data_IF_228837711341
#
_entry.id   IF_228837711341
#
_cell.length_a   1.000
_cell.length_b   1.000
_cell.length_c   1.000
_cell.angle_alpha   90.00
_cell.angle_beta   90.00
_cell.angle_gamma   90.00
#
_symmetry.space_group_name_H-M   'P 1'
#
loop_
_entity.id
_entity.type
_entity.pdbx_description
1 polymer ?
#
# COMPACT_ATOMS: atom_id res chain seq x y z
N UNK A 1 70.40 20.02 9.10
CA UNK A 1 69.17 19.10 9.63
C UNK A 1 67.99 18.70 9.21
N UNK A 2 67.39 17.39 8.68
CA UNK A 2 66.75 17.39 7.34
C UNK A 2 65.34 16.73 7.73
N UNK A 3 64.18 16.59 6.77
CA UNK A 3 63.43 15.76 6.12
C UNK A 3 63.00 16.32 5.15
N UNK A 4 63.44 15.77 4.05
CA UNK A 4 63.19 14.52 3.13
C UNK A 4 61.78 14.97 3.17
N UNK A 5 60.93 15.09 1.54
CA UNK A 5 61.20 14.93 0.65
C UNK A 5 59.96 15.16 -0.76
N UNK A 6 60.45 15.22 -1.54
CA UNK A 6 59.78 15.17 -2.83
C UNK A 6 58.93 13.99 -3.08
N UNK A 7 57.83 14.20 -3.88
CA UNK A 7 57.11 13.44 -5.26
C UNK A 7 55.86 13.85 -5.40
N UNK A 8 55.97 14.55 -7.02
CA UNK A 8 55.15 14.47 -7.77
C UNK A 8 53.67 13.67 -8.14
N UNK A 9 52.69 14.31 -8.65
CA UNK A 9 51.67 14.19 -9.44
C UNK A 9 50.44 13.22 -9.02
N UNK A 10 49.87 14.03 -8.91
CA UNK A 10 47.91 13.47 -9.62
C UNK A 10 47.50 12.05 -9.38
N UNK A 11 46.83 11.76 -8.18
CA UNK A 11 45.38 10.79 -9.01
C UNK A 11 44.36 11.70 -7.98
N UNK A 12 42.94 11.72 -8.46
CA UNK A 12 41.45 11.20 -7.96
C UNK A 12 41.52 11.50 -6.41
N UNK A 13 40.36 12.20 -6.23
CA UNK A 13 39.40 12.09 -5.33
C UNK A 13 37.91 12.40 -5.77
N UNK A 14 37.05 11.48 -6.43
CA UNK A 14 35.92 11.58 -6.68
C UNK A 14 35.26 12.55 -5.80
N UNK A 15 34.58 13.62 -5.98
CA UNK A 15 33.56 13.94 -5.24
C UNK A 15 32.47 13.21 -5.28
N UNK A 16 31.95 12.53 -4.21
CA UNK A 16 30.93 11.71 -4.53
C UNK A 16 29.56 12.79 -3.47
N UNK A 17 29.16 12.87 -4.36
CA UNK A 17 27.65 13.39 -4.16
C UNK A 17 26.89 13.01 -2.54
N UNK A 18 27.34 13.31 -1.39
CA UNK A 18 27.07 12.61 0.01
C UNK A 18 26.05 13.61 0.64
N UNK A 19 24.85 14.08 0.14
CA UNK A 19 24.03 14.24 0.80
C UNK A 19 22.02 13.61 0.03
N UNK A 20 22.38 12.87 -0.98
CA UNK A 20 21.08 12.41 -1.39
C UNK A 20 20.54 10.50 -0.93
N UNK A 21 21.23 10.71 0.54
CA UNK A 21 21.09 9.09 1.31
C UNK A 21 20.47 9.59 2.04
N UNK A 22 19.57 10.39 2.39
CA UNK A 22 18.37 10.08 3.58
C UNK A 22 17.61 8.94 2.69
N UNK A 23 18.30 7.64 2.14
CA UNK A 23 17.81 6.66 1.83
C UNK A 23 16.52 6.16 2.68
N UNK A 24 15.49 6.51 2.42
CA UNK A 24 14.31 5.57 2.58
C UNK A 24 15.03 4.14 3.34
N UNK A 25 14.69 4.01 4.90
CA UNK A 25 15.24 3.12 5.02
C UNK A 25 14.19 1.99 4.44
N UNK A 26 14.88 0.95 4.29
CA UNK A 26 14.47 -0.61 3.83
C UNK A 26 13.04 -1.04 4.57
N UNK A 27 11.60 -0.33 4.29
CA UNK A 27 10.22 -0.95 5.09
C UNK A 27 10.06 -1.84 3.63
N UNK A 28 10.23 -3.53 3.71
CA UNK A 28 9.98 -4.32 3.11
C UNK A 28 8.84 -4.29 2.83
N UNK A 29 8.53 -3.99 1.27
CA UNK A 29 6.86 -3.10 0.84
C UNK A 29 6.71 -4.82 0.03
N UNK A 30 5.17 -5.08 0.56
CA UNK A 30 5.17 -6.64 -0.54
C UNK A 30 4.24 -5.27 -1.14
N UNK A 31 4.17 -5.80 -2.34
CA UNK A 31 3.18 -5.41 -3.82
C UNK A 31 2.30 -6.78 -3.88
N UNK A 32 0.90 -6.19 -4.15
CA UNK A 32 -0.27 -7.18 -4.54
C UNK A 32 -0.93 -6.32 -5.01
N UNK A 33 -1.85 -7.28 -5.66
CA UNK A 33 -3.63 -7.06 -5.99
C UNK A 33 -4.17 -7.18 -5.28
N UNK A 34 -4.98 -6.14 -4.78
CA UNK A 34 -6.25 -6.99 -3.82
C UNK A 34 -7.57 -7.27 -4.40
N UNK A 35 -7.85 -8.49 -4.90
CA UNK A 35 -8.87 -8.73 -5.75
C UNK A 35 -9.72 -9.32 -5.17
N UNK A 36 -11.08 -8.58 -4.89
CA UNK A 36 -12.63 -9.60 -4.36
C UNK A 36 -12.79 -11.15 -4.63
N UNK A 37 -13.43 -11.64 -3.85
CA UNK A 37 -13.58 -13.01 -3.64
C UNK A 37 -14.84 -13.35 -3.70
N UNK A 38 -16.03 -11.66 -3.99
CA UNK A 38 -17.44 -12.34 -4.30
C UNK A 38 -17.72 -13.20 -5.78
N UNK A 39 -18.58 -14.41 -5.66
CA UNK A 39 -18.51 -15.24 -6.74
C UNK A 39 -19.79 -14.37 -7.58
N UNK A 40 -20.44 -13.85 -7.19
CA UNK A 40 -21.91 -13.13 -7.23
C UNK A 40 -21.67 -12.08 -8.81
N UNK A 41 -20.73 -11.71 -8.34
CA UNK A 41 -20.04 -10.45 -9.71
C UNK A 41 -19.52 -10.62 -10.50
N UNK A 42 -18.66 -9.34 -10.80
CA UNK A 42 -17.30 -9.03 -11.79
C UNK A 42 -16.36 -9.26 -10.95
N UNK A 43 -15.19 -10.07 -11.05
CA UNK A 43 -13.86 -10.11 -10.92
C UNK A 43 -13.37 -8.16 -10.00
N UNK A 44 -13.48 -7.91 -9.80
CA UNK A 44 -12.95 -6.58 -9.41
C UNK A 44 -11.67 -6.58 -8.33
N UNK A 45 -10.53 -5.70 -8.44
CA UNK A 45 -9.77 -5.72 -7.82
C UNK A 45 -10.17 -4.18 -7.42
N UNK A 46 -9.26 -3.59 -6.06
CA UNK A 46 -9.08 -2.27 -5.70
C UNK A 46 -7.96 -1.83 -6.82
N UNK A 47 -8.84 -0.50 -7.29
CA UNK A 47 -8.25 0.30 -8.41
C UNK A 47 -8.12 1.45 -8.52
N UNK A 48 -7.12 2.44 -7.98
CA UNK A 48 -7.04 3.85 -8.19
C UNK A 48 -6.01 5.24 -8.40
N UNK A 49 -6.04 5.48 -9.40
CA UNK A 49 -4.97 6.84 -9.76
C UNK A 49 -4.96 7.19 -8.15
N UNK A 50 -3.17 7.49 -7.95
CA UNK A 50 -2.95 8.40 -6.94
C UNK A 50 -2.10 9.87 -7.28
N UNK A 51 -3.00 10.41 -8.30
CA UNK A 51 -2.34 11.58 -8.74
C UNK A 51 -2.76 13.00 -7.45
N UNK A 52 -2.13 13.89 -6.91
CA UNK A 52 -2.55 15.03 -6.58
C UNK A 52 -4.38 15.22 -6.61
N UNK A 53 -4.62 15.30 -7.29
CA UNK A 53 -5.74 15.71 -7.95
C UNK A 53 -6.87 14.49 -7.74
N UNK A 54 -6.61 13.16 -7.29
CA UNK A 54 -7.41 11.79 -6.83
C UNK A 54 -7.36 11.71 -5.25
N UNK A 55 -6.67 12.57 -4.62
CA UNK A 55 -6.25 12.36 -3.64
C UNK A 55 -7.69 13.30 -2.88
N UNK A 56 -8.49 12.74 -1.82
CA UNK A 56 -9.29 12.91 -0.80
C UNK A 56 -11.04 12.52 -1.69
N UNK A 57 -10.57 11.50 -2.74
CA UNK A 57 -11.58 10.86 -3.95
C UNK A 57 -12.07 9.83 -3.49
N UNK A 58 -13.02 8.68 -3.55
CA UNK A 58 -12.96 7.49 -2.86
C UNK A 58 -12.30 6.57 -4.27
N UNK A 59 -11.71 5.65 -3.47
CA UNK A 59 -10.66 4.75 -3.99
C UNK A 59 -11.81 4.04 -4.90
N UNK A 60 -11.24 3.78 -6.05
CA UNK A 60 -12.32 2.59 -7.13
C UNK A 60 -11.86 1.55 -6.96
N UNK A 61 -12.86 0.88 -7.82
CA UNK A 61 -12.67 -0.71 -8.26
C UNK A 61 -13.06 -1.04 -9.81
N UNK A 62 -11.88 -1.78 -10.36
CA UNK A 62 -12.26 -1.82 -11.74
C UNK A 62 -12.22 -3.55 -12.42
N UNK A 63 -12.38 -3.94 -13.25
CA UNK A 63 -12.08 -5.46 -13.15
C UNK A 63 -10.93 -5.53 -13.32
N UNK A 64 -10.31 -6.45 -12.91
CA UNK A 64 -8.66 -7.26 -12.63
C UNK A 64 -7.94 -7.08 -14.22
N UNK A 65 -7.06 -6.44 -14.26
CA UNK A 65 -6.18 -6.43 -15.38
C UNK A 65 -4.67 -7.17 -15.35
N UNK A 66 -4.14 -7.10 -14.30
CA UNK A 66 -2.66 -7.69 -14.42
C UNK A 66 -1.55 -7.11 -14.87
N UNK A 67 -1.57 -5.41 -14.99
CA UNK A 67 -0.78 -5.00 -16.46
C UNK A 67 0.07 -4.11 -15.07
N UNK A 68 0.13 -4.17 -13.84
CA UNK A 68 0.99 -3.20 -12.77
C UNK A 68 -0.14 -2.13 -12.94
N UNK A 69 0.31 -0.56 -12.31
CA UNK A 69 -0.22 0.57 -12.30
C UNK A 69 -1.15 0.59 -10.87
N UNK A 70 -2.12 1.05 -11.39
CA UNK A 70 -3.20 1.56 -10.25
C UNK A 70 -3.96 0.45 -9.52
N UNK A 71 -3.90 -0.77 -9.80
CA UNK A 71 -4.11 -1.98 -9.32
C UNK A 71 -3.13 -2.73 -8.29
N UNK A 72 -1.94 -2.14 -8.23
CA UNK A 72 -0.42 -2.78 -7.59
C UNK A 72 -1.20 -1.96 -6.34
N UNK A 73 -0.34 -2.69 -4.92
CA UNK A 73 -0.61 -2.01 -4.22
C UNK A 73 0.31 -2.43 -2.91
N UNK A 74 0.64 -1.28 -1.95
CA UNK A 74 1.75 -1.82 -1.46
C UNK A 74 1.72 -1.76 -0.13
N UNK A 75 2.16 -2.75 0.53
CA UNK A 75 2.30 -3.08 2.00
C UNK A 75 2.48 -2.76 2.96
N UNK A 76 2.73 -1.63 4.08
CA UNK A 76 3.70 -0.98 4.83
C UNK A 76 3.79 -2.04 6.03
N UNK A 77 5.03 -2.53 7.13
CA UNK A 77 4.98 -2.93 8.81
C UNK A 77 4.32 -2.44 9.32
N UNK A 78 3.47 -1.52 8.86
CA UNK A 78 3.19 -0.27 10.15
C UNK A 78 1.65 -0.58 9.18
N UNK A 79 1.08 -1.41 8.65
CA UNK A 79 -0.32 -1.57 8.53
C UNK A 79 -0.81 -1.00 7.49
N UNK A 80 -0.35 0.13 6.59
CA UNK A 80 -0.86 0.79 5.86
C UNK A 80 -1.24 -0.01 4.27
N UNK A 81 -1.74 0.67 3.62
CA UNK A 81 -2.38 -0.23 2.24
C UNK A 81 -1.79 1.31 1.08
N UNK A 82 -0.47 1.22 1.03
CA UNK A 82 -0.12 2.43 0.09
C UNK A 82 -0.09 1.93 -1.52
N UNK A 83 -0.08 3.60 -2.16
CA UNK A 83 0.37 3.54 -3.59
C UNK A 83 0.94 4.95 -3.63
N UNK A 84 1.94 5.02 -4.36
CA UNK A 84 3.37 6.06 -3.78
C UNK A 84 3.28 6.74 -2.71
N UNK A 85 2.48 7.77 -2.51
CA UNK A 85 2.71 8.38 -1.24
C UNK A 85 1.24 8.55 -0.78
N UNK A 86 0.49 7.79 -1.59
CA UNK A 86 -0.80 7.80 -0.82
C UNK A 86 -1.49 6.37 0.39
N UNK A 87 -2.25 6.94 0.87
CA UNK A 87 -2.67 5.90 1.60
C UNK A 87 -4.02 5.48 1.87
N UNK A 88 -4.65 4.46 1.22
CA UNK A 88 -6.17 4.06 1.80
C UNK A 88 -6.68 4.39 3.16
N UNK A 89 -7.55 5.32 2.95
CA UNK A 89 -7.65 5.96 4.43
C UNK A 89 -9.10 5.83 4.53
N UNK A 90 -9.93 5.41 6.26
CA UNK A 90 -11.27 5.25 5.99
C UNK A 90 -11.58 6.68 6.61
N UNK A 91 -12.35 7.56 5.95
CA UNK A 91 -12.93 8.62 6.51
C UNK A 91 -14.21 8.88 7.30
N UNK A 92 -13.99 7.85 8.44
CA UNK A 92 -15.84 7.38 8.70
C UNK A 92 -16.66 7.15 7.69
N UNK A 93 -16.62 7.93 6.27
CA UNK A 93 -18.00 7.37 4.99
C UNK A 93 -17.49 6.83 4.03
N UNK A 94 -16.44 7.35 3.19
CA UNK A 94 -16.05 6.76 2.29
C UNK A 94 -14.35 6.00 2.68
N UNK A 95 -14.19 5.29 1.66
CA UNK A 95 -12.46 4.73 1.74
C UNK A 95 -12.08 5.79 0.58
N UNK A 96 -10.92 6.64 1.29
CA UNK A 96 -10.22 7.38 0.13
C UNK A 96 -8.61 7.10 -0.23
N UNK A 97 -8.19 7.81 -0.92
CA UNK A 97 -6.56 7.86 -0.53
C UNK A 97 -6.45 9.30 -0.24
N UNK A 98 -5.34 9.15 0.64
CA UNK A 98 -5.17 10.57 1.43
C UNK A 98 -3.49 10.11 1.90
N UNK A 99 -2.50 11.38 1.74
CA UNK A 99 -1.28 11.41 2.16
C UNK A 99 -1.23 10.80 3.21
N UNK A 100 0.15 9.53 2.78
CA UNK A 100 0.56 9.06 4.19
C UNK A 100 0.78 9.65 5.04
N UNK A 101 0.45 9.15 6.50
CA UNK A 101 1.22 10.04 7.49
C UNK A 101 1.87 9.13 8.60
N UNK A 102 1.49 7.69 8.82
CA UNK A 102 2.12 6.83 9.85
C UNK A 102 1.91 6.85 10.93
N UNK A 103 0.36 7.89 11.52
CA UNK A 103 0.02 8.32 12.54
C UNK A 103 -0.86 6.86 13.05
N UNK A 104 -1.12 5.67 11.63
CA UNK A 104 -1.88 4.56 11.70
C UNK A 104 -3.74 5.31 11.81
N UNK A 105 -4.35 4.94 12.92
CA UNK A 105 -5.57 5.69 13.04
C UNK A 105 -6.42 4.86 11.83
N UNK A 106 -6.78 6.27 10.90
CA UNK A 106 -8.07 5.78 9.76
C UNK A 106 -7.06 5.01 8.74
N UNK A 107 -5.79 5.22 8.58
CA UNK A 107 -4.75 4.79 7.61
C UNK A 107 -4.75 3.38 7.98
N UNK A 108 -4.52 2.60 9.07
CA UNK A 108 -4.13 1.31 9.82
C UNK A 108 -5.22 0.36 9.09
N UNK A 109 -4.74 -0.75 8.47
CA UNK A 109 -5.34 -2.41 7.95
C UNK A 109 -4.66 -2.99 8.36
N UNK A 110 -5.67 -4.53 8.89
CA UNK A 110 -5.06 -5.55 9.45
C UNK A 110 -5.72 -6.63 8.46
N UNK A 111 -4.88 -6.98 7.04
CA UNK A 111 -5.48 -8.57 6.48
C UNK A 111 -5.37 -9.36 7.43
N UNK A 112 -6.15 -10.12 7.63
CA UNK A 112 -6.46 -11.78 8.20
C UNK A 112 -6.16 -12.85 7.28
N UNK A 113 -4.77 -13.51 6.62
CA UNK A 113 -4.94 -14.16 5.18
C UNK A 113 -6.17 -15.76 5.67
N UNK A 114 -5.94 -15.80 6.81
CA UNK A 114 -7.29 -17.07 6.93
C UNK A 114 -8.33 -16.88 6.68
N UNK A 115 -9.10 -15.60 6.94
CA UNK A 115 -10.32 -15.48 7.01
C UNK A 115 -10.50 -14.38 5.58
N UNK A 116 -9.23 -14.05 4.96
CA UNK A 116 -9.00 -12.76 3.81
C UNK A 116 -9.99 -11.86 3.75
N UNK A 117 -9.79 -11.24 5.81
CA UNK A 117 -10.52 -9.96 5.42
C UNK A 117 -9.73 -8.90 6.07
N UNK A 118 -10.02 -7.49 5.20
CA UNK A 118 -9.00 -6.65 5.00
C UNK A 118 -10.19 -5.90 6.15
N UNK A 119 -9.38 -5.63 7.65
CA UNK A 119 -10.01 -5.33 9.22
C UNK A 119 -9.49 -3.15 8.98
N UNK A 120 -10.57 -2.57 9.29
CA UNK A 120 -10.15 -1.26 10.00
C UNK A 120 -9.69 -1.75 11.46
N UNK A 121 -8.71 -0.58 11.75
CA UNK A 121 -7.85 -0.38 13.24
C UNK A 121 -9.42 -0.79 14.20
N UNK A 122 -10.06 -0.22 14.38
CA UNK A 122 -11.53 -0.80 15.53
C UNK A 122 -11.65 -2.54 15.33
N UNK A 123 -11.06 -2.99 14.48
CA UNK A 123 -11.63 -4.47 14.18
C UNK A 123 -12.98 -5.06 14.07
N UNK A 124 -13.85 -3.89 14.17
CA UNK A 124 -15.45 -3.95 13.98
C UNK A 124 -15.57 -3.89 12.22
N UNK A 125 -15.15 -3.12 11.80
CA UNK A 125 -15.59 -2.90 10.15
C UNK A 125 -14.52 -3.43 9.53
N UNK A 126 -14.93 -4.10 8.07
CA UNK A 126 -14.38 -5.15 7.28
C UNK A 126 -14.52 -3.96 5.97
N UNK A 127 -13.47 -3.58 5.15
CA UNK A 127 -13.65 -3.27 3.79
C UNK A 127 -14.74 -4.60 2.81
N UNK A 128 -15.45 -4.25 1.97
CA UNK A 128 -16.11 -4.56 1.52
C UNK A 128 -16.72 -4.39 0.19
N UNK A 129 -16.75 -4.80 -1.10
CA UNK A 129 -17.66 -4.42 -2.50
C UNK A 129 -18.73 -4.11 -1.76
N UNK A 130 -19.90 -3.20 -2.45
CA UNK A 130 -21.37 -3.04 -2.57
C UNK A 130 -21.94 -4.07 -3.17
N UNK A 131 -23.14 -4.74 -3.13
CA UNK A 131 -23.64 -5.40 -3.71
C UNK A 131 -23.96 -5.48 -5.00
N UNK A 132 -23.54 -3.67 -6.29
CA UNK A 132 -23.59 -3.92 -7.60
C UNK A 132 -22.04 -4.01 -7.88
N UNK A 133 -21.46 -4.32 -6.87
CA UNK A 133 -19.44 -3.83 -7.02
C UNK A 133 -19.09 -2.64 -8.12
N UNK A 134 -19.73 -1.82 -7.81
CA UNK A 134 -19.43 -0.85 -8.34
C UNK A 134 -18.72 0.24 -7.12
N UNK A 135 -18.97 -0.25 -6.00
CA UNK A 135 -17.40 0.91 -5.39
C UNK A 135 -17.47 0.26 -3.96
N UNK A 136 -16.33 0.77 -2.97
CA UNK A 136 -15.89 -0.09 -1.94
C UNK A 136 -16.94 0.90 -0.63
N UNK A 137 -16.86 -0.25 0.52
CA UNK A 137 -18.15 0.04 1.65
C UNK A 137 -17.41 -0.30 2.71
N UNK A 138 -17.70 0.18 3.89
CA UNK A 138 -17.00 -0.02 5.12
C UNK A 138 -18.60 -0.93 6.09
N UNK A 139 -18.12 -2.46 6.38
CA UNK A 139 -19.45 -3.05 7.31
C UNK A 139 -18.64 -4.05 8.43
N UNK A 140 -19.95 -3.93 9.05
CA UNK A 140 -19.69 -5.21 10.09
C UNK A 140 -18.68 -6.40 9.20
N UNK A 141 -17.72 -6.71 10.23
CA UNK A 141 -16.83 -8.24 9.58
C UNK A 141 -18.13 -9.20 9.84
N UNK A 142 -18.12 -9.93 8.61
CA UNK A 142 -18.76 -11.23 8.79
C UNK A 142 -17.92 -11.99 7.87
N UNK A 143 -17.82 -13.32 8.38
CA UNK A 143 -16.75 -14.32 7.75
C UNK A 143 -17.28 -15.06 6.47
N UNK A 144 -18.56 -15.05 6.49
CA UNK A 144 -19.48 -15.64 5.96
C UNK A 144 -19.97 -14.99 4.54
N UNK A 145 -19.60 -13.69 4.50
CA UNK A 145 -19.98 -12.75 3.62
C UNK A 145 -18.67 -12.35 2.68
N UNK A 146 -18.69 -12.98 1.07
CA UNK A 146 -17.97 -13.48 0.41
C UNK A 146 -17.37 -12.07 -0.31
N UNK A 147 -18.73 -10.85 -0.16
CA UNK A 147 -18.03 -9.24 -0.71
C UNK A 147 -16.77 -8.67 0.11
N UNK A 148 -16.54 -8.99 1.51
CA UNK A 148 -15.75 -8.60 2.41
C UNK A 148 -14.26 -9.58 2.62
N UNK A 149 -14.07 -10.33 1.41
CA UNK A 149 -12.96 -11.30 1.14
C UNK A 149 -12.00 -10.59 0.53
N UNK A 150 -10.97 -10.61 -0.07
CA UNK A 150 -10.28 -9.97 -0.61
C UNK A 150 -8.70 -11.03 -0.38
N UNK A 151 -8.14 -11.61 -1.53
CA UNK A 151 -7.07 -12.33 -2.13
C UNK A 151 -6.03 -10.73 -2.52
N UNK A 152 -5.27 -10.92 -1.90
CA UNK A 152 -4.12 -10.51 -2.15
C UNK A 152 -2.82 -10.95 -3.05
N UNK A 153 -2.86 -10.71 -4.11
CA UNK A 153 -2.55 -11.80 -5.48
C UNK A 153 -0.76 -11.35 -5.14
N UNK A 154 -0.21 -12.12 -5.01
CA UNK A 154 1.29 -12.04 -4.66
C UNK A 154 1.72 -11.66 -3.53
N UNK A 155 1.28 -11.89 -2.16
CA UNK A 155 1.48 -11.54 -1.05
C UNK A 155 1.90 -12.59 -0.34
N UNK A 156 3.19 -12.22 0.28
CA UNK A 156 4.09 -13.02 1.06
C UNK A 156 3.82 -12.18 2.65
N UNK A 157 3.30 -12.12 3.57
CA UNK A 157 3.08 -11.72 5.09
C UNK A 157 4.45 -11.78 5.91
N UNK A 158 4.70 -13.26 5.83
CA UNK A 158 6.35 -13.87 6.21
C UNK A 158 7.76 -12.87 5.88
N UNK A 159 7.88 -11.52 4.86
CA UNK A 159 8.14 -10.55 4.28
C UNK A 159 7.79 -9.19 4.94
N UNK A 160 7.04 -9.22 5.37
CA UNK A 160 6.88 -8.23 6.42
C UNK A 160 6.99 -8.23 8.10
N UNK A 161 7.47 -9.64 8.48
CA UNK A 161 7.96 -10.12 9.97
C UNK A 161 9.10 -9.50 9.91
#
# INVERSE_FOLDING_TARGET
MPIHGYISTLNNVNVQLGWISLIYEVDRVEKAMIRNMDKHGTRVCLDSPAKRSDLHRPAGLYPCHHQGGNQYWMFSKNGEIRRDEACLDYSGQDVILYPCHGGKGNQYWQYDPNSKLLKHMSGEKCLAVNQQHSKLVMEYCDRNNDRQKWLLENYDARKLS
#
